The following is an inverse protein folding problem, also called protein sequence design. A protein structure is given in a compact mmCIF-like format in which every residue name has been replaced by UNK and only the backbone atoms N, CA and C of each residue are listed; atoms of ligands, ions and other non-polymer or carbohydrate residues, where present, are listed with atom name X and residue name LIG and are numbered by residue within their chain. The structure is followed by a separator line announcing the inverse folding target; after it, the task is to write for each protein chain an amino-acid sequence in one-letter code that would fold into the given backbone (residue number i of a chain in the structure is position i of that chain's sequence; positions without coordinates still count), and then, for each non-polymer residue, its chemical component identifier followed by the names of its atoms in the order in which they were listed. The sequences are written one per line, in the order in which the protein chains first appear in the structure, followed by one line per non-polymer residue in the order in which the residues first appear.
data_IF_100327371267
#
_entry.id   IF_100327371267
#
_cell.length_a   1.000
_cell.length_b   1.000
_cell.length_c   1.000
_cell.angle_alpha   90.00
_cell.angle_beta   90.00
_cell.angle_gamma   90.00
#
_symmetry.space_group_name_H-M   'P 1'
#
loop_
_entity.id
_entity.type
_entity.pdbx_description
1 polymer ?
#
# COMPACT_ATOMS: atom_id res chain seq x y z
N UNK A 1 5.17 -33.44 -5.00
CA UNK A 1 4.51 -32.78 -6.12
C UNK A 1 3.83 -31.00 -5.18
N UNK A 2 5.01 -29.89 -5.60
CA UNK A 2 4.88 -29.03 -5.47
C UNK A 2 6.40 -28.27 -6.33
N UNK A 3 6.71 -28.31 -7.12
CA UNK A 3 8.00 -26.93 -7.43
C UNK A 3 7.55 -25.55 -6.53
N UNK A 4 8.09 -24.92 -6.13
CA UNK A 4 8.08 -23.65 -5.80
C UNK A 4 9.11 -23.26 -6.97
N UNK A 5 8.11 -23.10 -8.19
CA UNK A 5 8.66 -22.14 -8.93
C UNK A 5 8.91 -20.72 -8.37
N UNK A 6 10.11 -20.35 -8.54
CA UNK A 6 11.03 -19.45 -8.40
C UNK A 6 10.47 -18.08 -8.96
N UNK A 7 9.77 -17.43 -8.44
CA UNK A 7 9.19 -16.61 -9.47
C UNK A 7 10.07 -15.12 -9.45
N UNK A 8 10.61 -14.78 -10.72
CA UNK A 8 10.90 -13.70 -10.40
C UNK A 8 10.70 -12.03 -9.99
N UNK A 9 10.86 -12.25 -8.60
CA UNK A 9 10.44 -11.60 -7.41
C UNK A 9 10.04 -10.06 -8.36
N UNK A 10 9.24 -9.65 -9.16
CA UNK A 10 9.05 -8.31 -9.10
C UNK A 10 9.23 -7.45 -7.85
N UNK A 11 10.22 -6.29 -7.84
CA UNK A 11 9.65 -5.75 -6.58
C UNK A 11 8.67 -4.59 -6.00
N UNK A 12 7.86 -4.70 -7.31
CA UNK A 12 6.59 -4.46 -7.43
C UNK A 12 5.05 -5.30 -6.73
N UNK A 13 5.75 -6.69 -7.02
CA UNK A 13 4.57 -7.27 -6.25
C UNK A 13 4.89 -7.53 -4.80
N UNK A 14 6.53 -7.80 -4.24
CA UNK A 14 6.57 -7.97 -3.11
C UNK A 14 6.28 -6.65 -2.35
N UNK A 15 6.40 -5.34 -2.37
CA UNK A 15 5.48 -4.20 -2.04
C UNK A 15 4.18 -3.84 -2.05
N UNK A 16 3.22 -4.61 -3.00
CA UNK A 16 1.89 -4.77 -3.06
C UNK A 16 1.34 -5.72 -1.93
N UNK A 17 2.43 -7.09 -1.73
CA UNK A 17 1.69 -8.01 -0.81
C UNK A 17 1.98 -7.25 0.77
N UNK A 18 2.98 -6.86 0.84
CA UNK A 18 2.92 -5.91 1.90
C UNK A 18 2.23 -5.09 2.69
N UNK A 19 1.78 -4.25 1.47
CA UNK A 19 0.71 -3.22 1.92
C UNK A 19 -0.41 -3.64 1.97
N UNK A 20 -0.90 -4.76 1.28
CA UNK A 20 -2.28 -5.72 1.13
C UNK A 20 -2.17 -5.99 2.98
N UNK A 21 -1.02 -6.32 3.38
CA UNK A 21 -0.76 -7.40 4.70
C UNK A 21 -1.27 -6.09 5.98
N UNK A 22 -0.78 -4.90 5.63
CA UNK A 22 -0.71 -3.53 6.26
C UNK A 22 -2.02 -3.30 6.26
N UNK A 23 -3.05 -3.41 5.20
CA UNK A 23 -4.51 -2.93 5.17
C UNK A 23 -5.29 -3.56 5.85
N UNK A 24 -5.19 -5.42 5.62
CA UNK A 24 -6.12 -6.07 5.90
C UNK A 24 -6.34 -6.38 7.72
N UNK A 25 -7.14 -6.18 8.10
CA UNK A 25 -7.31 -6.23 9.67
C UNK A 25 -7.89 -7.91 9.35
N UNK A 26 -8.41 -8.77 8.38
CA UNK A 26 -8.74 -9.83 8.19
C UNK A 26 -7.48 -10.98 7.60
N UNK A 27 -7.10 -11.75 7.98
CA UNK A 27 -5.95 -12.71 7.65
C UNK A 27 -6.44 -13.67 6.50
N UNK A 28 -7.99 -13.92 6.59
CA UNK A 28 -8.28 -14.78 5.48
C UNK A 28 -8.29 -14.01 4.03
N UNK A 29 -9.08 -12.67 3.87
CA UNK A 29 -9.41 -12.14 2.74
C UNK A 29 -7.90 -11.71 1.79
N UNK A 30 -6.70 -11.26 2.80
CA UNK A 30 -5.81 -10.89 2.68
C UNK A 30 -4.69 -12.45 2.10
N UNK A 31 -5.01 -13.52 2.66
CA UNK A 31 -4.11 -14.68 1.86
C UNK A 31 -4.97 -14.91 0.50
N UNK A 32 -6.36 -14.82 0.55
CA UNK A 32 -7.03 -15.49 -0.74
C UNK A 32 -6.56 -14.10 -2.17
N UNK A 33 -6.85 -12.71 -1.91
CA UNK A 33 -6.18 -11.96 -2.37
C UNK A 33 -4.72 -11.97 -3.29
N UNK A 34 -3.81 -12.44 -2.13
CA UNK A 34 -2.29 -12.68 -2.61
C UNK A 34 -2.29 -13.69 -3.20
N UNK A 35 -2.91 -15.07 -3.17
CA UNK A 35 -2.73 -15.95 -4.03
C UNK A 35 -3.13 -15.83 -5.09
N UNK A 36 -4.28 -14.90 -5.05
CA UNK A 36 -5.01 -14.50 -6.64
C UNK A 36 -4.02 -13.92 -7.49
N UNK A 37 -3.16 -13.33 -6.98
CA UNK A 37 -2.19 -11.58 -7.25
C UNK A 37 -0.86 -13.14 -7.73
N UNK A 38 -0.14 -13.57 -6.78
CA UNK A 38 0.46 -14.53 -7.10
C UNK A 38 0.74 -15.87 -8.68
N UNK A 39 -0.97 -16.00 -8.60
CA UNK A 39 -1.55 -16.52 -9.50
C UNK A 39 -1.29 -16.02 -11.07
N UNK A 40 -1.74 -14.61 -10.79
CA UNK A 40 -1.91 -13.85 -11.96
C UNK A 40 -0.35 -13.61 -12.78
N UNK A 41 0.72 -13.37 -11.63
CA UNK A 41 1.79 -13.38 -12.53
C UNK A 41 2.45 -14.76 -12.89
N UNK A 42 2.49 -15.65 -12.16
CA UNK A 42 2.76 -16.27 -12.98
C UNK A 42 2.14 -17.05 -13.98
N UNK A 43 0.72 -16.60 -14.66
CA UNK A 43 0.06 -16.62 -15.58
C UNK A 43 0.79 -15.90 -17.12
N UNK A 44 1.20 -14.35 -16.71
CA UNK A 44 2.10 -13.58 -17.76
C UNK A 44 3.41 -13.73 -17.30
N UNK A 45 3.83 -14.68 -16.74
CA UNK A 45 5.86 -14.86 -16.88
C UNK A 45 6.30 -15.64 -18.05
N UNK A 46 5.35 -16.53 -18.52
CA UNK A 46 5.67 -17.46 -19.50
C UNK A 46 4.81 -17.58 -21.12
N UNK A 47 4.35 -16.30 -21.42
CA UNK A 47 3.61 -16.40 -22.66
C UNK A 47 4.81 -15.74 -23.45
N UNK A 48 3.84 -15.74 -24.66
CA UNK A 48 5.33 -15.37 -25.94
C UNK A 48 4.30 -14.35 -26.54
N UNK A 49 5.52 -13.88 -27.23
CA UNK A 49 5.69 -12.65 -27.74
C UNK A 49 4.32 -11.51 -28.56
N UNK A 50 3.28 -12.47 -28.66
CA UNK A 50 2.14 -11.14 -28.32
C UNK A 50 1.27 -10.84 -27.05
N UNK A 51 2.13 -11.34 -25.70
CA UNK A 51 2.01 -11.12 -24.45
C UNK A 51 2.90 -10.46 -23.61
N UNK A 52 4.10 -9.68 -24.25
CA UNK A 52 5.05 -8.40 -24.09
C UNK A 52 3.99 -7.53 -23.49
N UNK A 53 3.23 -6.89 -24.15
CA UNK A 53 1.57 -5.87 -23.77
C UNK A 53 0.88 -6.29 -22.19
N UNK A 54 0.81 -7.71 -22.31
CA UNK A 54 0.00 -7.70 -21.43
C UNK A 54 0.68 -8.35 -20.07
N UNK A 55 2.26 -8.62 -19.72
CA UNK A 55 2.84 -8.33 -18.84
C UNK A 55 2.90 -6.80 -18.56
N UNK A 56 3.31 -5.91 -19.41
CA UNK A 56 3.21 -4.44 -19.22
C UNK A 56 2.14 -4.01 -18.20
N UNK A 57 1.15 -4.50 -18.49
CA UNK A 57 -0.26 -4.13 -18.33
C UNK A 57 -0.51 -4.61 -16.76
N UNK A 58 0.17 -5.72 -17.33
CA UNK A 58 0.03 -6.40 -15.35
C UNK A 58 0.80 -5.72 -14.18
N UNK A 59 1.56 -5.11 -14.46
CA UNK A 59 3.02 -4.38 -14.05
C UNK A 59 1.81 -2.78 -13.52
N UNK A 60 1.71 -2.27 -14.86
CA UNK A 60 0.77 -1.31 -14.61
C UNK A 60 -0.35 -1.19 -13.46
N UNK A 61 -1.05 -1.90 -13.72
CA UNK A 61 -2.22 -2.34 -12.92
C UNK A 61 -1.55 -2.99 -11.54
N UNK A 62 -0.72 -3.45 -11.44
CA UNK A 62 -0.20 -3.62 -9.73
C UNK A 62 0.78 -2.53 -9.16
N UNK A 63 1.31 -1.75 -10.07
CA UNK A 63 1.76 -0.50 -9.56
C UNK A 63 0.60 0.33 -9.00
N UNK A 64 -0.69 0.51 -10.10
CA UNK A 64 -1.43 1.18 -9.62
C UNK A 64 -2.12 1.21 -8.30
N UNK A 65 -2.25 -0.22 -8.07
CA UNK A 65 -2.75 -0.81 -7.22
C UNK A 65 -1.85 -0.53 -5.54
N UNK A 66 -1.00 -0.90 -5.56
CA UNK A 66 0.05 -0.23 -4.87
C UNK A 66 0.00 0.93 -4.58
N UNK A 67 0.14 1.59 -5.30
CA UNK A 67 0.19 3.32 -5.11
C UNK A 67 -1.28 3.67 -4.36
N UNK A 68 -2.58 2.86 -4.90
CA UNK A 68 -3.80 3.40 -4.06
C UNK A 68 -3.72 2.84 -3.17
N UNK A 69 -3.33 1.44 -2.38
CA UNK A 69 -2.92 0.52 -1.01
C UNK A 69 -2.33 1.78 -0.13
N UNK A 70 -0.72 2.59 -0.76
CA UNK A 70 -0.01 2.96 0.34
C UNK A 70 -0.58 4.46 0.69
N UNK A 71 -1.40 5.15 -0.23
CA UNK A 71 -2.42 6.67 -0.68
C UNK A 71 -3.24 5.87 0.30
N UNK A 72 -3.72 5.40 0.40
CA UNK A 72 -5.24 4.72 1.72
C UNK A 72 -4.50 4.60 3.01
N UNK A 73 -3.39 4.30 3.30
CA UNK A 73 -2.58 4.17 4.55
C UNK A 73 -2.01 5.37 4.81
N UNK A 74 -1.18 5.92 3.91
CA UNK A 74 -0.97 7.47 4.43
C UNK A 74 -2.67 8.47 5.11
N UNK A 75 -3.53 8.19 4.37
CA UNK A 75 -4.46 8.89 3.87
C UNK A 75 -5.39 8.59 5.67
N UNK A 76 -5.00 7.33 5.93
CA UNK A 76 -5.43 6.81 7.48
C UNK A 76 -4.18 7.84 8.40
N UNK A 77 -3.44 8.00 8.19
CA UNK A 77 -2.09 8.55 9.23
C UNK A 77 -2.53 9.92 9.18
N UNK A 78 -3.02 10.62 7.90
CA UNK A 78 -3.34 12.13 8.08
C UNK A 78 -4.39 12.21 8.94
N UNK A 79 -5.49 11.57 8.48
CA UNK A 79 -6.55 11.28 9.21
C UNK A 79 -6.41 11.30 10.76
N UNK A 80 -5.43 10.56 11.37
CA UNK A 80 -5.63 10.80 12.28
C UNK A 80 -4.73 11.43 13.42
N UNK A 81 -3.66 12.28 12.46
CA UNK A 81 -3.41 13.61 12.88
C UNK A 81 -4.02 14.53 12.82
N UNK A 82 -5.01 15.21 11.64
CA UNK A 82 -5.50 16.42 11.59
C UNK A 82 -6.90 16.17 11.55
N UNK A 83 -7.76 14.50 11.22
CA UNK A 83 -8.99 14.74 11.54
C UNK A 83 -9.51 15.14 12.98
N UNK A 84 -10.26 15.99 13.21
CA UNK A 84 -10.91 16.67 14.58
C UNK A 84 -11.61 15.69 15.14
N UNK A 85 -10.98 15.46 16.35
CA UNK A 85 -11.86 14.44 17.55
C UNK A 85 -12.92 15.45 18.19
N UNK A 86 -12.50 16.33 17.85
CA UNK A 86 -13.42 17.17 18.93
C UNK A 86 -12.46 18.77 18.97
N UNK A 87 -12.50 19.90 19.78
CA UNK A 87 -12.23 20.69 19.97
C UNK A 87 -10.53 20.26 20.21
N UNK A 88 -9.86 21.09 19.91
CA UNK A 88 -8.32 20.70 20.73
C UNK A 88 -8.11 21.68 21.20
N UNK A 89 -6.65 21.57 22.25
CA UNK A 89 -6.46 23.08 23.07
C UNK A 89 -5.43 23.91 22.12
N UNK A 90 -5.96 24.98 22.33
CA UNK A 90 -4.62 26.24 22.05
C UNK A 90 -3.70 24.99 21.77
N UNK A 91 -2.76 25.13 22.45
CA UNK A 91 -1.33 24.56 22.34
C UNK A 91 -1.20 23.38 21.30
N UNK A 92 -2.20 22.29 21.46
CA UNK A 92 -2.00 20.98 20.67
C UNK A 92 -2.60 21.58 18.98
N UNK A 93 -3.12 22.88 19.05
CA UNK A 93 -3.30 23.22 17.98
C UNK A 93 -2.12 23.81 17.56
N UNK A 94 -1.26 24.78 18.02
CA UNK A 94 -0.04 25.56 17.57
C UNK A 94 0.86 24.55 17.22
N UNK A 95 0.86 23.75 18.76
CA UNK A 95 2.17 22.72 18.15
C UNK A 95 1.93 21.66 16.55
N UNK A 96 0.73 21.57 16.59
CA UNK A 96 0.50 20.28 15.51
C UNK A 96 1.01 21.43 14.00
N UNK A 97 0.08 22.88 13.88
CA UNK A 97 1.10 23.59 12.74
C UNK A 97 1.95 24.30 12.71
N UNK A 98 3.10 23.62 13.83
CA UNK A 98 4.44 24.01 14.46
C UNK A 98 4.27 25.94 15.12
N UNK A 99 3.33 26.43 15.31
CA UNK A 99 3.34 27.85 15.77
C UNK A 99 4.42 27.24 17.51
N UNK A 100 4.79 28.77 18.48
CA UNK A 100 5.07 28.70 19.11
C UNK A 100 3.44 29.86 19.82
N UNK A 101 3.35 29.21 21.26
CA UNK A 101 2.56 29.92 22.29
C UNK A 101 3.01 31.39 22.69
N UNK A 102 2.64 32.59 23.37
CA UNK A 102 3.16 33.53 23.44
C UNK A 102 3.64 33.59 24.92
N UNK A 103 4.01 32.50 25.22
CA UNK A 103 4.56 31.94 26.37
C UNK A 103 5.40 31.47 26.43
N UNK A 104 5.53 30.45 25.39
CA UNK A 104 6.68 29.73 25.36
C UNK A 104 8.35 30.78 24.97
N UNK A 105 9.41 30.13 25.33
CA UNK A 105 10.82 30.80 24.97
C UNK A 105 10.78 30.48 23.75
N UNK A 106 11.33 31.94 23.26
CA UNK A 106 11.66 32.73 22.17
C UNK A 106 13.07 31.34 21.76
#
# INVERSE_FOLDING_TARGET
MAAVTKIASSRTLKQLLSELKHISSNEGSASLAAKYITDQYRRFETTEQQHCRAKEELQFTADTYRCYLESVRKLKELNEVYRGKGERSIRDTADMVGFKLPHDPK
#
